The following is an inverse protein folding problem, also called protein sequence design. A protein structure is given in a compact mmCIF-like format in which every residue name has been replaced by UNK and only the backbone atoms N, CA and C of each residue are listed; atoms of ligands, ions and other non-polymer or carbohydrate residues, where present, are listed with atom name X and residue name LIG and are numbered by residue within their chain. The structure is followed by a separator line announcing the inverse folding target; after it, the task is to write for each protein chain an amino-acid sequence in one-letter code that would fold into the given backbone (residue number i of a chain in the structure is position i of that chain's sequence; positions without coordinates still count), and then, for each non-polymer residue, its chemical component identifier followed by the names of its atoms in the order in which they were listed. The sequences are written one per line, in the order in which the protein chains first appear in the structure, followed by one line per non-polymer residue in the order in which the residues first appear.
data_IF_849808351923
#
_entry.id   IF_849808351923
#
_cell.length_a   1.000
_cell.length_b   1.000
_cell.length_c   1.000
_cell.angle_alpha   90.00
_cell.angle_beta   90.00
_cell.angle_gamma   90.00
#
_symmetry.space_group_name_H-M   'P 1'
#
loop_
_entity.id
_entity.type
_entity.pdbx_description
1 polymer ?
#
# COMPACT_ATOMS: atom_id res chain seq x y z
N UNK A 1 20.80 10.86 -18.92
CA UNK A 1 20.38 9.42 -19.30
C UNK A 1 19.24 9.44 -20.28
N UNK A 2 19.38 9.01 -21.34
CA UNK A 2 18.69 8.66 -22.55
C UNK A 2 17.93 7.13 -22.60
N UNK A 3 16.80 7.28 -22.00
CA UNK A 3 15.70 5.71 -21.38
C UNK A 3 16.38 5.20 -22.95
N UNK A 4 16.58 3.69 -22.81
CA UNK A 4 16.91 2.56 -23.76
C UNK A 4 15.66 2.28 -24.30
N UNK A 5 15.78 2.56 -25.81
CA UNK A 5 14.35 1.97 -26.41
C UNK A 5 13.51 1.17 -25.49
N UNK A 6 14.14 0.06 -25.22
CA UNK A 6 13.31 -1.19 -24.89
C UNK A 6 12.51 -0.64 -23.68
N UNK A 7 13.44 0.11 -22.94
CA UNK A 7 12.24 0.68 -21.18
C UNK A 7 11.62 1.40 -21.45
N UNK A 8 11.39 2.16 -22.83
CA UNK A 8 10.43 3.17 -22.98
C UNK A 8 9.35 2.77 -24.10
N UNK A 9 9.24 1.46 -24.42
CA UNK A 9 8.43 0.38 -25.23
C UNK A 9 7.63 -0.28 -24.14
N UNK A 10 8.38 -0.97 -23.25
CA UNK A 10 7.34 -1.49 -22.04
C UNK A 10 6.67 -0.14 -21.13
N UNK A 11 7.51 0.33 -20.88
CA UNK A 11 6.50 1.73 -20.07
C UNK A 11 5.11 1.79 -20.76
N UNK A 12 5.74 2.23 -21.98
CA UNK A 12 4.04 2.70 -23.21
C UNK A 12 2.98 1.56 -23.20
N UNK A 13 3.53 0.32 -23.11
CA UNK A 13 2.67 -0.90 -22.96
C UNK A 13 1.95 -0.68 -21.71
N UNK A 14 2.61 -0.64 -20.24
CA UNK A 14 1.95 -0.45 -19.14
C UNK A 14 1.06 0.61 -19.12
N UNK A 15 1.46 1.98 -19.77
CA UNK A 15 0.41 2.73 -20.03
C UNK A 15 -0.75 2.68 -20.23
N UNK A 16 -0.32 1.83 -21.47
CA UNK A 16 -1.35 1.63 -21.91
C UNK A 16 -2.82 0.26 -21.39
N UNK A 17 -2.04 -1.03 -20.82
CA UNK A 17 -2.53 -1.76 -19.75
C UNK A 17 -3.70 -1.18 -18.75
N UNK A 18 -2.55 -0.24 -17.87
CA UNK A 18 -3.37 0.20 -17.07
C UNK A 18 -4.52 1.06 -17.00
N UNK A 19 -4.59 1.00 -18.14
CA UNK A 19 -6.49 2.60 -18.69
C UNK A 19 -7.52 1.39 -18.79
N UNK A 20 -6.74 -0.07 -19.35
CA UNK A 20 -7.96 -1.06 -19.22
C UNK A 20 -8.66 -1.65 -18.24
N UNK A 21 -10.19 -1.30 -17.98
CA UNK A 21 -11.22 -1.70 -17.46
C UNK A 21 -10.77 -3.07 -16.95
N UNK A 22 -10.55 -4.37 -17.91
CA UNK A 22 -10.58 -5.55 -17.62
C UNK A 22 -9.51 -5.65 -16.83
N UNK A 23 -8.28 -4.92 -16.71
CA UNK A 23 -7.37 -5.01 -15.89
C UNK A 23 -7.88 -4.50 -14.14
N UNK A 24 -8.72 -4.08 -14.16
CA UNK A 24 -8.75 -3.98 -12.41
C UNK A 24 -10.13 -4.77 -12.11
N UNK A 25 -10.67 -5.60 -13.38
CA UNK A 25 -12.03 -6.56 -13.15
C UNK A 25 -10.82 -7.72 -12.82
N UNK A 26 -9.82 -7.92 -13.57
CA UNK A 26 -8.76 -9.01 -13.00
C UNK A 26 -8.24 -9.21 -11.30
N UNK A 27 -7.64 -7.99 -11.28
CA UNK A 27 -7.40 -7.59 -10.03
C UNK A 27 -8.12 -7.93 -8.84
N UNK A 28 -9.70 -7.69 -8.91
CA UNK A 28 -10.86 -8.05 -8.24
C UNK A 28 -11.30 -9.11 -8.07
N UNK A 29 -10.94 -9.56 -8.96
CA UNK A 29 -11.26 -11.34 -8.97
C UNK A 29 -10.30 -12.19 -8.53
N UNK A 30 -8.96 -11.57 -7.47
CA UNK A 30 -8.06 -12.04 -6.82
C UNK A 30 -8.23 -12.61 -5.38
N UNK A 31 -9.45 -11.18 -5.16
CA UNK A 31 -9.86 -11.98 -3.97
C UNK A 31 -10.79 -12.83 -3.69
N UNK A 32 -10.97 -13.64 -5.08
CA UNK A 32 -11.70 -14.69 -5.07
C UNK A 32 -10.68 -16.81 -5.00
N UNK A 33 -9.51 -16.07 -5.08
CA UNK A 33 -8.29 -16.82 -5.12
C UNK A 33 -8.60 -17.40 -3.75
N UNK A 34 -8.43 -19.06 -3.78
CA UNK A 34 -8.27 -19.35 -2.07
C UNK A 34 -6.88 -19.38 -1.37
N UNK A 35 -7.16 -18.61 -0.25
CA UNK A 35 -6.15 -19.58 0.52
C UNK A 35 -5.54 -20.54 0.80
N UNK A 36 -4.05 -20.47 0.65
CA UNK A 36 -3.07 -21.49 0.52
C UNK A 36 -3.01 -21.77 2.41
N UNK A 37 -2.88 -23.45 2.71
CA UNK A 37 -2.52 -23.72 3.84
C UNK A 37 -1.61 -25.21 3.67
N UNK A 38 -1.10 -25.16 4.24
CA UNK A 38 0.26 -26.56 3.98
C UNK A 38 -0.58 -27.71 5.12
N UNK A 39 -1.10 -27.37 5.71
CA UNK A 39 -2.24 -28.76 6.33
C UNK A 39 -3.78 -28.30 5.70
N UNK A 40 -4.22 -29.33 5.90
CA UNK A 40 -5.76 -29.52 4.96
C UNK A 40 -6.55 -28.81 5.81
N UNK A 41 -7.74 -27.44 5.42
CA UNK A 41 -8.69 -27.04 6.55
C UNK A 41 -9.96 -26.88 5.37
N UNK A 42 -11.10 -26.94 6.47
CA UNK A 42 -12.38 -26.78 5.73
C UNK A 42 -12.69 -25.57 5.07
N UNK A 43 -12.98 -25.49 3.78
CA UNK A 43 -13.28 -24.09 2.99
C UNK A 43 -14.55 -23.19 3.95
N UNK A 44 -14.87 -23.80 4.54
CA UNK A 44 -16.20 -22.55 5.06
C UNK A 44 -14.96 -22.28 6.52
N UNK A 45 -13.92 -22.22 6.50
CA UNK A 45 -12.81 -21.61 7.78
C UNK A 45 -11.81 -20.78 7.27
N UNK A 46 -12.18 -20.26 5.73
CA UNK A 46 -11.04 -19.90 4.85
C UNK A 46 -10.91 -18.29 5.68
N UNK A 47 -12.58 -17.70 6.27
CA UNK A 47 -12.40 -16.35 6.68
C UNK A 47 -11.51 -16.51 8.14
N UNK A 48 -11.67 -17.62 9.00
CA UNK A 48 -10.79 -17.25 10.20
C UNK A 48 -9.48 -17.90 10.16
N UNK A 49 -8.96 -18.34 8.90
CA UNK A 49 -7.86 -17.94 8.47
C UNK A 49 -7.39 -16.96 7.97
N UNK A 50 -7.71 -15.88 7.28
CA UNK A 50 -7.31 -15.30 6.86
C UNK A 50 -7.31 -14.09 8.07
N UNK A 51 -8.09 -13.80 9.08
CA UNK A 51 -8.04 -13.11 10.27
C UNK A 51 -6.86 -13.57 11.41
N UNK A 52 -6.49 -15.01 11.09
CA UNK A 52 -5.07 -16.02 11.89
C UNK A 52 -3.83 -15.08 11.34
N UNK A 53 -3.95 -15.29 9.87
CA UNK A 53 -2.53 -14.57 9.03
C UNK A 53 -2.72 -13.18 9.11
N UNK A 54 -3.91 -12.14 9.89
CA UNK A 54 -3.56 -10.93 9.66
C UNK A 54 -3.80 -10.15 11.21
N UNK A 55 -3.52 -11.35 12.05
CA UNK A 55 -3.49 -11.00 13.81
C UNK A 55 -2.30 -11.28 13.94
N UNK A 56 -1.42 -12.29 13.04
CA UNK A 56 0.11 -12.48 13.37
C UNK A 56 0.67 -12.98 12.10
N UNK A 57 0.92 -12.09 11.69
CA UNK A 57 1.78 -12.04 9.82
C UNK A 57 3.31 -12.29 10.43
N UNK A 58 4.09 -13.07 9.63
CA UNK A 58 5.37 -13.22 9.33
C UNK A 58 6.11 -11.68 10.15
N UNK A 59 5.95 -10.94 9.27
CA UNK A 59 6.48 -9.77 9.52
C UNK A 59 6.60 -9.11 10.55
N UNK A 60 5.23 -9.50 11.08
CA UNK A 60 5.66 -8.97 13.27
C UNK A 60 6.70 -9.55 13.73
N UNK A 61 6.88 -10.65 13.62
CA UNK A 61 8.43 -11.45 13.77
C UNK A 61 9.52 -10.77 14.15
N UNK A 62 9.54 -9.15 13.84
CA UNK A 62 10.58 -8.37 13.61
C UNK A 62 10.30 -7.16 14.09
N UNK A 63 10.75 -7.54 15.72
CA UNK A 63 9.52 -5.88 16.24
C UNK A 63 10.86 -4.77 16.57
N UNK A 64 12.03 -5.18 16.16
CA UNK A 64 13.71 -4.33 16.16
C UNK A 64 12.94 -3.35 15.02
N UNK A 65 12.68 -4.06 13.73
CA UNK A 65 11.93 -3.43 12.24
C UNK A 65 11.37 -2.28 12.55
N UNK A 66 10.21 -2.34 13.87
CA UNK A 66 9.19 -1.61 13.45
C UNK A 66 9.39 0.05 13.74
N UNK A 67 9.88 0.32 14.64
CA UNK A 67 10.36 1.98 14.57
C UNK A 67 11.22 2.16 13.27
N UNK A 68 12.36 1.45 12.86
CA UNK A 68 12.92 1.77 11.25
C UNK A 68 11.53 1.93 10.16
N UNK A 69 10.80 0.98 10.19
CA UNK A 69 9.35 1.12 9.21
C UNK A 69 9.06 2.41 8.78
N UNK A 70 8.47 2.96 10.04
CA UNK A 70 7.98 4.24 10.55
C UNK A 70 8.76 5.96 10.17
N UNK A 71 10.15 5.92 10.82
CA UNK A 71 10.87 6.92 10.59
C UNK A 71 11.50 6.86 9.46
N UNK A 72 11.88 5.31 8.44
CA UNK A 72 12.61 5.57 7.05
C UNK A 72 11.98 6.40 6.03
N UNK A 73 10.24 5.63 6.31
CA UNK A 73 9.19 6.47 4.92
C UNK A 73 8.90 7.40 5.46
N UNK A 74 8.64 8.16 6.73
CA UNK A 74 8.30 9.66 7.10
C UNK A 74 9.96 10.67 6.44
N UNK A 75 10.84 10.41 6.75
CA UNK A 75 12.31 10.40 6.22
C UNK A 75 12.68 10.98 4.83
N UNK A 76 12.56 9.59 3.98
CA UNK A 76 12.20 9.87 2.47
C UNK A 76 10.79 10.80 2.23
N UNK A 77 9.62 10.83 2.52
CA UNK A 77 8.52 11.31 1.91
C UNK A 77 9.05 13.06 2.34
N UNK A 78 9.51 13.50 3.48
CA UNK A 78 10.12 14.55 3.69
C UNK A 78 11.36 15.04 2.75
N UNK A 79 12.20 13.81 2.78
CA UNK A 79 13.20 13.97 2.03
C UNK A 79 12.89 14.52 0.00
N UNK A 80 12.06 13.57 -0.05
CA UNK A 80 11.66 13.89 -1.78
C UNK A 80 10.86 15.00 -1.64
N UNK A 81 9.85 16.07 -0.74
CA UNK A 81 9.69 17.16 -0.61
C UNK A 81 10.21 18.44 -0.73
N UNK A 82 11.92 17.93 0.14
CA UNK A 82 12.59 18.95 0.51
C UNK A 82 13.58 18.96 -1.02
N UNK A 83 14.39 17.69 -0.74
CA UNK A 83 15.03 17.62 -2.25
C UNK A 83 14.70 17.23 -3.56
N UNK A 84 13.52 16.55 -4.10
CA UNK A 84 13.11 16.53 -4.91
C UNK A 84 13.71 15.42 -5.53
N UNK A 85 14.16 14.82 -6.71
CA UNK A 85 14.19 13.98 -8.06
C UNK A 85 16.13 13.80 -6.96
N UNK A 86 16.76 14.26 -6.09
CA UNK A 86 17.77 13.66 -5.53
C UNK A 86 17.32 12.45 -4.15
N UNK A 87 16.14 13.07 -4.31
CA UNK A 87 15.54 11.72 -3.08
C UNK A 87 14.83 10.41 -4.21
N UNK A 88 14.54 10.51 -5.22
CA UNK A 88 13.61 9.87 -6.18
C UNK A 88 13.91 8.28 -5.82
N UNK A 89 15.38 7.86 -6.56
CA UNK A 89 15.73 6.58 -6.33
C UNK A 89 15.80 6.09 -5.01
N UNK A 90 16.50 6.40 -3.53
CA UNK A 90 15.86 5.78 -2.53
C UNK A 90 14.63 6.03 -1.93
N UNK A 91 13.47 7.02 -2.65
CA UNK A 91 12.50 6.57 -2.44
C UNK A 91 11.59 5.61 -3.15
N UNK A 92 11.95 5.09 -4.49
CA UNK A 92 11.45 4.03 -5.29
C UNK A 92 11.96 2.83 -5.23
N UNK A 93 13.36 2.63 -4.59
CA UNK A 93 14.02 1.78 -4.11
C UNK A 93 12.82 1.15 -2.82
N UNK A 94 12.93 1.90 -1.67
CA UNK A 94 12.71 1.36 -0.13
C UNK A 94 11.06 1.25 -0.64
N UNK A 95 10.26 1.89 -1.95
CA UNK A 95 8.49 1.32 -1.92
C UNK A 95 9.07 0.38 -2.64
N UNK A 96 10.12 -0.03 -3.54
CA UNK A 96 9.75 -1.32 -3.74
C UNK A 96 10.01 -2.69 -2.65
N UNK A 97 11.41 -2.75 -2.36
CA UNK A 97 11.53 -3.25 -1.05
C UNK A 97 10.30 -3.80 -0.11
N UNK A 98 9.53 -2.82 0.02
CA UNK A 98 8.46 -2.59 1.46
C UNK A 98 7.52 -3.52 0.87
N UNK A 99 7.16 -3.10 -0.76
CA UNK A 99 5.99 -3.79 -1.13
C UNK A 99 6.47 -5.37 -1.86
N UNK A 100 7.46 -5.66 -1.71
CA UNK A 100 7.84 -7.07 -1.63
C UNK A 100 8.36 -7.62 -0.41
N UNK A 101 8.73 -7.05 0.95
CA UNK A 101 8.66 -7.62 1.98
C UNK A 101 6.82 -7.77 2.53
N UNK A 102 6.36 -7.30 2.37
CA UNK A 102 4.38 -6.72 2.39
C UNK A 102 3.65 -8.57 1.58
N UNK A 103 4.10 -8.21 0.62
CA UNK A 103 3.41 -9.04 -0.51
C UNK A 103 3.96 -10.51 0.45
N UNK A 104 4.93 -10.56 0.76
CA UNK A 104 5.81 -12.10 1.14
C UNK A 104 5.23 -12.33 2.48
N UNK A 105 5.76 -11.66 3.37
CA UNK A 105 5.62 -11.66 4.84
C UNK A 105 4.68 -10.95 5.84
N UNK A 106 3.39 -10.04 4.91
CA UNK A 106 2.56 -9.80 5.52
C UNK A 106 1.17 -10.58 5.52
N UNK A 107 1.42 -11.26 3.87
CA UNK A 107 0.08 -12.13 3.92
C UNK A 107 0.64 -13.52 4.06
N UNK A 108 1.02 -13.95 4.75
CA UNK A 108 1.28 -14.87 5.13
C UNK A 108 1.90 -15.07 7.05
N UNK A 109 1.46 -16.83 7.48
CA UNK A 109 1.91 -16.65 8.65
C UNK A 109 2.00 -17.93 8.94
N UNK A 110 2.44 -18.67 9.85
CA UNK A 110 2.76 -19.92 10.58
C UNK A 110 2.04 -20.34 11.97
N UNK A 111 0.63 -21.12 11.63
CA UNK A 111 -0.15 -21.38 12.41
C UNK A 111 0.12 -22.94 13.39
N UNK A 112 -0.20 -23.16 14.03
CA UNK A 112 0.05 -24.53 15.09
C UNK A 112 -0.83 -25.60 14.06
N UNK A 113 -2.22 -24.95 13.82
CA UNK A 113 -3.05 -25.67 13.63
C UNK A 113 -3.00 -26.02 11.91
N UNK A 114 -2.72 -25.04 11.05
CA UNK A 114 -2.71 -25.14 9.52
C UNK A 114 -1.34 -25.16 9.07
N UNK A 115 -0.60 -24.78 9.84
CA UNK A 115 1.06 -24.90 9.13
C UNK A 115 1.19 -23.30 8.82
N UNK A 116 1.99 -23.59 7.60
CA UNK A 116 2.23 -21.93 6.85
C UNK A 116 0.48 -21.89 5.69
N UNK A 117 0.71 -20.91 6.37
CA UNK A 117 -0.82 -19.91 5.86
C UNK A 117 -0.61 -19.36 5.06
N UNK A 118 -1.29 -18.77 3.55
CA UNK A 118 -0.73 -18.30 2.98
C UNK A 118 -2.22 -16.87 2.14
N UNK A 119 -2.42 -15.90 2.12
CA UNK A 119 -3.87 -15.38 1.95
C UNK A 119 -3.22 -14.80 0.13
N UNK A 120 -3.48 -15.90 -0.53
CA UNK A 120 -3.11 -16.24 -1.93
C UNK A 120 -3.84 -15.12 -2.93
N UNK A 121 -4.95 -14.16 -2.88
CA UNK A 121 -5.81 -13.32 -3.14
C UNK A 121 -4.70 -12.06 -3.47
N UNK A 122 -4.12 -12.04 -1.80
CA UNK A 122 -3.83 -10.31 -1.21
C UNK A 122 -2.19 -10.57 -1.56
N UNK A 123 -1.46 -11.78 -1.68
CA UNK A 123 0.13 -11.50 -1.99
C UNK A 123 -0.07 -11.39 -3.29
N UNK A 124 -1.19 -11.81 -4.21
CA UNK A 124 -0.55 -11.82 -5.62
C UNK A 124 -1.53 -10.30 -6.52
N UNK A 125 -2.16 -9.60 -5.32
CA UNK A 125 -2.74 -8.39 -5.72
C UNK A 125 -1.31 -7.31 -5.00
N UNK A 126 -0.44 -7.77 -3.77
CA UNK A 126 0.51 -6.88 -3.71
C UNK A 126 2.07 -6.98 -4.13
N UNK A 127 2.05 -8.15 -4.80
CA UNK A 127 3.08 -8.65 -5.67
C UNK A 127 3.15 -8.25 -7.20
N UNK A 128 2.10 -7.92 -7.79
CA UNK A 128 1.75 -6.95 -8.69
C UNK A 128 2.28 -5.57 -8.29
N UNK A 129 1.69 -4.57 -7.61
CA UNK A 129 2.23 -3.84 -6.91
C UNK A 129 3.44 -3.93 -6.88
N UNK A 130 3.80 -4.72 -5.97
CA UNK A 130 5.50 -4.48 -5.62
C UNK A 130 6.53 -4.53 -7.38
N UNK A 131 6.02 -5.78 -8.12
CA UNK A 131 6.32 -5.27 -9.56
C UNK A 131 6.60 -4.44 -10.04
N UNK A 132 5.45 -3.63 -10.08
CA UNK A 132 5.56 -2.01 -10.86
C UNK A 132 6.15 -1.09 -9.75
N UNK A 133 6.87 -1.18 -8.53
CA UNK A 133 7.47 -0.45 -7.98
C UNK A 133 9.01 -0.96 -8.39
N UNK A 134 9.42 -1.70 -8.81
CA UNK A 134 10.33 -2.62 -8.79
C UNK A 134 10.97 -2.02 -10.44
N UNK A 135 9.80 -2.46 -11.19
CA UNK A 135 9.79 -1.38 -12.65
C UNK A 135 10.01 0.20 -12.61
N UNK A 136 9.65 0.55 -11.42
CA UNK A 136 9.52 1.96 -11.58
C UNK A 136 11.34 2.21 -11.19
N UNK A 137 11.88 1.44 -10.39
CA UNK A 137 13.55 1.50 -9.99
C UNK A 137 14.16 1.50 -11.23
N UNK A 138 14.11 0.94 -12.04
CA UNK A 138 14.97 0.84 -13.58
C UNK A 138 14.21 2.10 -14.39
N UNK A 139 12.97 2.26 -14.52
CA UNK A 139 12.48 3.19 -15.70
C UNK A 139 12.89 4.80 -14.83
N UNK A 140 12.64 4.77 -13.83
CA UNK A 140 12.74 6.25 -12.98
C UNK A 140 11.71 6.89 -13.86
N UNK A 141 10.28 6.29 -13.65
CA UNK A 141 9.39 7.74 -14.74
C UNK A 141 9.23 8.61 -13.68
N UNK A 142 9.22 8.79 -12.04
CA UNK A 142 8.58 9.48 -11.22
C UNK A 142 9.97 10.84 -11.44
N UNK A 143 8.96 11.65 -11.35
CA UNK A 143 9.82 13.38 -11.53
C UNK A 143 9.30 14.03 -10.14
N UNK A 144 10.09 14.09 -9.48
CA UNK A 144 9.22 14.75 -7.59
C UNK A 144 10.30 16.16 -7.95
N UNK A 145 10.47 16.76 -9.26
CA UNK A 145 10.83 18.08 -9.09
C UNK A 145 10.00 19.07 -8.76
N UNK A 146 10.71 20.33 -8.23
CA UNK A 146 9.50 21.52 -8.00
C UNK A 146 8.31 21.96 -8.86
N UNK A 147 7.18 21.11 -9.08
CA UNK A 147 6.38 21.23 -9.38
C UNK A 147 5.42 22.12 -8.40
N UNK A 148 4.53 23.29 -9.03
CA UNK A 148 3.80 24.05 -8.21
C UNK A 148 2.79 22.82 -8.09
N UNK A 149 2.88 23.07 -6.63
CA UNK A 149 2.31 21.76 -5.93
C UNK A 149 0.26 22.72 -5.83
N UNK A 150 -0.50 22.37 -6.24
CA UNK A 150 -1.86 23.01 -5.79
C UNK A 150 -2.26 22.75 -4.44
N UNK A 151 -1.99 23.85 -3.61
CA UNK A 151 -2.56 24.01 -1.92
C UNK A 151 -3.41 22.81 -1.41
N UNK A 152 -4.48 22.89 -2.52
CA UNK A 152 -5.72 21.99 -2.37
C UNK A 152 -5.37 20.34 -2.30
N UNK A 153 -4.16 19.89 -2.63
CA UNK A 153 -3.72 18.47 -2.54
C UNK A 153 -2.83 18.34 -1.09
N UNK A 154 -3.12 18.98 -0.51
CA UNK A 154 -1.93 18.99 0.82
C UNK A 154 -2.78 18.75 2.09
N UNK A 155 -4.37 18.14 1.87
CA UNK A 155 -5.36 17.25 2.93
C UNK A 155 -4.64 16.14 2.88
N UNK A 156 -4.16 15.27 1.53
CA UNK A 156 -3.50 13.84 1.79
C UNK A 156 -2.64 14.16 2.75
N UNK A 157 -1.58 14.82 3.17
CA UNK A 157 -0.92 14.83 3.97
C UNK A 157 -0.56 14.65 5.46
N UNK A 158 -1.89 14.89 6.39
CA UNK A 158 -2.18 14.74 7.12
C UNK A 158 -2.91 13.90 7.73
N UNK A 159 -3.65 13.24 6.46
CA UNK A 159 -4.22 11.73 6.50
C UNK A 159 -3.23 10.28 6.39
N UNK A 160 -2.11 11.05 5.67
CA UNK A 160 -1.22 9.99 5.57
C UNK A 160 -0.05 10.14 6.79
N UNK A 161 -0.23 11.41 7.54
CA UNK A 161 0.45 11.22 8.99
C UNK A 161 -0.46 10.32 9.64
N UNK A 162 -1.79 10.30 9.70
CA UNK A 162 -2.74 9.36 10.64
C UNK A 162 -2.64 8.33 10.67
N UNK A 163 -2.32 7.67 9.48
CA UNK A 163 -2.03 6.49 8.91
C UNK A 163 -1.01 5.82 9.25
N UNK A 164 -0.03 6.52 8.93
CA UNK A 164 1.50 6.06 9.76
C UNK A 164 1.83 6.07 11.03
N UNK A 165 1.21 6.81 11.73
CA UNK A 165 1.18 7.08 13.30
C UNK A 165 -0.17 5.89 13.95
N UNK A 166 -0.78 5.86 13.24
CA UNK A 166 -2.03 4.60 13.53
C UNK A 166 -2.10 4.24 14.66
N UNK A 167 -2.52 5.16 15.68
CA UNK A 167 -2.77 5.43 17.15
C UNK A 167 -3.73 4.47 17.28
N UNK A 168 -3.18 3.04 17.39
CA UNK A 168 -4.18 1.88 17.60
C UNK A 168 -3.23 0.72 19.00
N UNK A 169 -4.07 0.23 19.21
CA UNK A 169 -3.73 -0.65 20.41
C UNK A 169 -4.07 -2.43 19.20
N UNK A 170 -2.81 -2.82 19.29
CA UNK A 170 -3.48 -4.29 18.32
C UNK A 170 -3.87 -5.28 18.45
N UNK A 171 -4.24 -5.47 20.39
CA UNK A 171 -4.64 -6.25 21.18
C UNK A 171 -6.20 -6.41 21.40
N UNK A 172 -6.65 -4.59 21.47
CA UNK A 172 -7.59 -4.29 22.15
C UNK A 172 -8.35 -3.53 20.71
N UNK A 173 -7.79 -3.61 19.90
CA UNK A 173 -8.31 -2.50 18.48
C UNK A 173 -9.04 -0.77 19.12
N UNK A 174 -8.58 -1.02 19.90
CA UNK A 174 -8.98 0.65 20.52
C UNK A 174 -8.16 1.81 19.84
N UNK A 175 -8.43 2.91 20.49
CA UNK A 175 -7.55 4.23 20.12
C UNK A 175 -6.04 3.99 21.25
N UNK A 176 -5.22 4.01 20.95
CA UNK A 176 -3.68 4.41 22.02
C UNK A 176 -2.88 5.39 21.31
N UNK A 177 -2.32 6.43 22.05
CA UNK A 177 -1.64 7.79 21.93
C UNK A 177 -0.94 7.86 22.29
N UNK A 178 -0.36 6.74 23.27
CA UNK A 178 1.01 6.86 23.98
C UNK A 178 2.19 7.09 22.73
N UNK A 179 3.21 8.12 23.17
CA UNK A 179 3.79 8.43 21.89
C UNK A 179 4.70 7.57 21.52
N UNK A 180 5.14 6.22 22.70
CA UNK A 180 5.93 5.40 22.66
C UNK A 180 5.50 4.56 21.60
N UNK A 181 3.96 4.36 21.61
CA UNK A 181 3.41 3.37 20.82
C UNK A 181 3.26 3.96 19.10
N UNK A 182 2.85 5.11 19.09
CA UNK A 182 2.62 5.76 18.18
C UNK A 182 4.26 5.28 16.84
N UNK A 183 5.31 5.57 17.68
CA UNK A 183 6.63 4.90 16.90
C UNK A 183 6.65 3.86 16.91
N UNK A 184 6.50 2.54 17.84
CA UNK A 184 6.75 1.15 17.99
C UNK A 184 6.15 0.57 17.60
N UNK A 185 4.07 0.66 17.27
CA UNK A 185 3.44 -0.26 16.49
C UNK A 185 3.91 -0.63 15.23
N UNK A 186 2.97 -1.75 14.93
CA UNK A 186 3.49 -2.64 13.59
C UNK A 186 2.60 -1.63 12.15
N UNK A 187 2.23 -0.39 12.36
CA UNK A 187 1.72 0.17 11.47
C UNK A 187 2.63 0.44 9.89
N UNK A 188 3.92 0.60 10.05
CA UNK A 188 4.76 0.94 9.33
C UNK A 188 5.51 -0.75 8.47
N UNK A 189 4.91 -1.85 9.04
CA UNK A 189 4.70 -3.14 8.44
C UNK A 189 3.26 -3.69 7.88
N UNK A 190 2.58 -2.95 7.74
CA UNK A 190 1.28 -3.17 7.19
C UNK A 190 0.87 -2.23 5.72
N UNK A 191 0.27 -3.18 5.13
CA UNK A 191 0.09 -2.37 3.66
C UNK A 191 -0.86 -1.52 3.81
N UNK A 192 -2.02 -1.59 4.25
CA UNK A 192 -3.16 -0.62 4.66
C UNK A 192 -2.36 0.93 5.38
N UNK A 193 -1.76 0.53 6.01
CA UNK A 193 -1.13 1.93 6.49
C UNK A 193 0.14 2.80 6.29
N UNK A 194 0.68 2.05 5.12
CA UNK A 194 2.08 2.49 4.58
C UNK A 194 1.66 3.14 3.27
N UNK A 195 0.60 2.20 2.49
CA UNK A 195 -0.19 2.80 0.86
C UNK A 195 -0.49 4.48 0.98
N UNK A 196 -1.22 4.78 2.30
CA UNK A 196 -1.46 6.23 2.42
C UNK A 196 -0.52 6.81 2.12
N UNK A 197 0.65 6.92 2.79
CA UNK A 197 2.16 7.39 3.06
C UNK A 197 2.47 7.49 1.25
N UNK A 198 2.72 6.67 0.55
CA UNK A 198 3.29 6.42 -0.44
C UNK A 198 2.06 7.06 -1.98
N UNK A 199 0.96 7.07 -1.50
CA UNK A 199 0.03 7.83 -2.57
C UNK A 199 0.18 9.04 -2.38
N UNK A 200 0.25 9.61 -0.87
CA UNK A 200 -0.03 11.43 -0.15
C UNK A 200 1.57 11.81 -1.04
N UNK A 201 2.89 10.85 -1.37
CA UNK A 201 3.94 11.36 -2.31
C UNK A 201 3.56 11.51 -3.60
N UNK A 202 3.10 10.22 -4.21
CA UNK A 202 2.46 10.42 -5.67
C UNK A 202 1.64 11.38 -5.78
N UNK A 203 0.73 11.51 -5.30
CA UNK A 203 -0.63 12.87 -5.59
C UNK A 203 0.30 13.92 -5.30
N UNK A 204 0.83 14.27 -4.62
CA UNK A 204 1.56 15.59 -4.84
C UNK A 204 1.88 15.99 -5.94
N UNK A 205 2.75 15.27 -6.21
CA UNK A 205 3.51 15.02 -7.48
C UNK A 205 2.67 14.92 -9.14
N UNK A 206 1.53 14.26 -8.81
CA UNK A 206 0.81 14.20 -10.19
C UNK A 206 0.90 15.45 -10.69
N UNK A 207 1.13 16.09 -12.27
CA UNK A 207 1.02 14.64 -13.12
C UNK A 207 1.94 13.87 -13.63
N UNK A 208 3.41 14.65 -12.58
CA UNK A 208 5.04 14.09 -12.84
C UNK A 208 5.11 12.86 -12.25
N UNK A 209 4.43 11.91 -11.65
CA UNK A 209 4.64 10.68 -11.43
C UNK A 209 4.35 9.31 -12.75
N UNK A 210 4.52 8.16 -12.39
CA UNK A 210 4.43 7.11 -13.54
C UNK A 210 3.06 6.74 -12.94
N UNK A 211 2.34 7.14 -14.52
CA UNK A 211 1.10 6.63 -14.02
C UNK A 211 0.54 5.31 -13.91
N UNK A 212 1.54 4.33 -14.71
CA UNK A 212 0.56 2.93 -14.43
C UNK A 212 0.84 2.26 -12.85
N UNK A 213 1.89 3.03 -12.37
CA UNK A 213 2.75 2.79 -10.96
C UNK A 213 1.21 3.27 -9.84
N UNK A 214 0.79 4.75 -10.08
CA UNK A 214 -0.26 5.86 -9.35
C UNK A 214 -1.25 4.52 -9.74
N UNK A 215 -1.96 4.22 -10.62
CA UNK A 215 -3.34 3.78 -10.84
C UNK A 215 -3.16 2.31 -10.10
N UNK A 216 -2.61 1.61 -10.44
CA UNK A 216 -2.66 0.39 -9.86
C UNK A 216 -2.19 0.32 -8.15
N UNK A 217 -1.20 0.97 -7.57
CA UNK A 217 -1.29 1.53 -6.71
C UNK A 217 -2.07 1.47 -5.86
N UNK A 218 -3.00 2.64 -6.35
CA UNK A 218 -4.65 3.08 -5.64
C UNK A 218 -5.19 2.04 -5.90
N UNK A 219 -5.37 1.86 -7.06
CA UNK A 219 -6.33 0.81 -6.90
C UNK A 219 -6.54 -0.78 -6.06
N UNK A 220 -5.30 -0.87 -5.76
CA UNK A 220 -5.21 -2.05 -5.07
C UNK A 220 -5.59 -1.65 -3.52
N UNK A 221 -4.91 -0.31 -3.05
CA UNK A 221 -5.34 0.74 -1.87
C UNK A 221 -6.70 0.90 -1.66
N UNK A 222 -7.69 1.29 -2.84
CA UNK A 222 -8.83 1.51 -2.82
C UNK A 222 -9.70 0.11 -2.26
N UNK A 223 -9.29 -0.97 -2.93
CA UNK A 223 -10.17 -2.41 -2.94
C UNK A 223 -9.80 -3.23 -1.49
N UNK A 224 -8.48 -2.91 -1.00
CA UNK A 224 -7.96 -3.63 0.45
C UNK A 224 -8.76 -2.89 1.31
N UNK A 225 -8.60 -1.36 0.99
CA UNK A 225 -9.36 -0.47 2.28
C UNK A 225 -10.47 -0.76 2.04
N UNK A 226 -11.61 -0.93 1.04
CA UNK A 226 -13.25 -1.35 0.96
C UNK A 226 -13.49 -2.56 1.60
N UNK A 227 -12.51 -3.53 1.47
CA UNK A 227 -13.34 -4.78 2.22
C UNK A 227 -12.54 -4.50 3.66
N UNK A 228 -11.91 -3.80 3.99
CA UNK A 228 -11.52 -3.49 5.18
C UNK A 228 -12.50 -2.65 6.14
N UNK A 229 -13.01 -1.74 5.28
CA UNK A 229 -13.86 -0.94 5.55
C UNK A 229 -15.52 -1.62 5.82
N UNK A 230 -15.73 -2.81 5.02
CA UNK A 230 -17.07 -3.72 5.22
C UNK A 230 -16.67 -4.33 6.56
N UNK A 231 -15.34 -4.61 6.64
CA UNK A 231 -15.44 -6.29 7.42
C UNK A 231 -15.55 -4.99 9.07
N UNK A 232 -14.63 -4.29 9.49
CA UNK A 232 -14.20 -3.41 10.80
C UNK A 232 -15.62 -2.56 11.27
N UNK A 233 -16.69 -1.80 9.95
CA UNK A 233 -17.68 -1.17 10.74
C UNK A 233 -19.03 -2.30 10.17
N UNK A 234 -19.10 -3.49 9.65
CA UNK A 234 -19.76 -4.13 9.29
C UNK A 234 -20.08 -5.03 9.67
N UNK A 235 -18.75 -6.45 9.90
CA UNK A 235 -19.11 -7.24 10.60
C UNK A 235 -18.02 -7.96 11.75
N UNK A 236 -17.38 -6.96 11.90
CA UNK A 236 -16.45 -6.81 13.10
C UNK A 236 -16.42 -5.63 13.97
N UNK A 237 -17.85 -5.00 13.97
CA UNK A 237 -18.19 -3.85 14.66
C UNK A 237 -17.42 -3.07 16.00
N UNK A 238 -17.09 -4.05 16.72
CA UNK A 238 -16.33 -4.11 17.92
C UNK A 238 -14.96 -3.83 17.62
N UNK A 239 -14.35 -3.36 16.37
CA UNK A 239 -13.06 -3.24 16.12
C UNK A 239 -13.12 -1.89 15.41
N UNK A 240 -14.00 -1.02 15.41
CA UNK A 240 -14.39 0.14 14.59
C UNK A 240 -13.64 0.64 14.28
N UNK A 241 -12.82 1.20 15.27
CA UNK A 241 -11.74 1.98 15.16
C UNK A 241 -10.30 1.80 14.65
N UNK A 242 -10.52 0.28 13.67
CA UNK A 242 -9.52 -0.25 12.92
C UNK A 242 -10.45 0.25 11.19
N UNK A 243 -11.23 0.45 11.47
CA UNK A 243 -12.33 0.96 10.48
C UNK A 243 -11.76 2.58 10.24
N UNK A 244 -12.03 3.27 11.52
CA UNK A 244 -11.44 4.99 11.00
C UNK A 244 -10.20 4.69 10.77
N UNK A 245 -9.13 4.15 11.16
CA UNK A 245 -7.21 3.82 10.75
C UNK A 245 -7.52 3.48 9.33
N UNK A 246 -8.53 3.26 8.25
CA UNK A 246 -8.54 2.15 6.95
C UNK A 246 -8.96 3.92 6.19
N UNK A 247 -10.35 4.54 6.54
CA UNK A 247 -10.36 5.79 6.25
C UNK A 247 -8.98 6.33 5.46
N UNK A 248 -7.93 6.98 5.78
CA UNK A 248 -7.18 7.08 5.24
C UNK A 248 -6.83 6.91 4.09
N UNK A 249 -6.45 5.45 3.92
CA UNK A 249 -6.18 4.53 2.51
C UNK A 249 -8.17 4.19 1.43
N UNK A 250 -8.51 4.60 1.91
CA UNK A 250 -9.61 4.91 0.89
C UNK A 250 -9.95 5.99 0.42
N UNK A 251 -9.70 7.37 0.85
CA UNK A 251 -10.10 8.38 0.75
C UNK A 251 -8.78 8.94 -0.61
N UNK A 252 -7.59 8.79 0.18
CA UNK A 252 -6.11 8.85 -0.50
C UNK A 252 -6.47 7.60 -1.77
N UNK A 253 -6.83 6.60 -1.97
CA UNK A 253 -6.70 5.84 -3.04
C UNK A 253 -7.83 6.04 -4.07
N UNK A 254 -8.64 6.20 -3.78
CA UNK A 254 -9.61 6.89 -4.34
C UNK A 254 -9.36 8.11 -5.15
N UNK A 255 -9.12 8.79 -4.23
CA UNK A 255 -8.21 10.55 -4.83
C UNK A 255 -7.20 10.54 -5.97
N UNK A 256 -6.26 9.32 -5.54
CA UNK A 256 -5.36 8.95 -6.31
C UNK A 256 -5.23 8.17 -7.71
N UNK A 257 -6.61 7.50 -7.72
CA UNK A 257 -7.05 6.71 -8.51
C UNK A 257 -7.59 7.48 -9.66
N UNK A 258 -8.83 8.35 -9.30
CA UNK A 258 -9.07 9.28 -10.03
C UNK A 258 -8.43 10.68 -10.81
N UNK A 259 -7.28 10.73 -9.97
CA UNK A 259 -6.27 11.47 -10.50
C UNK A 259 -5.62 11.11 -11.93
N UNK A 260 -5.50 9.63 -11.69
CA UNK A 260 -4.40 8.85 -12.61
C UNK A 260 -5.28 8.81 -13.53
N UNK A 261 -6.42 8.84 -13.98
CA UNK A 261 -7.54 8.87 -15.26
C UNK A 261 -7.80 10.32 -15.99
N UNK A 262 -7.66 11.23 -15.23
CA UNK A 262 -7.82 12.38 -15.13
C UNK A 262 -6.89 12.90 -16.25
N UNK A 263 -7.53 13.56 -17.79
CA UNK A 263 -7.01 14.59 -18.81
C UNK A 263 -6.09 14.93 -17.95
N UNK A 264 -4.64 14.99 -18.49
CA UNK A 264 -3.97 16.14 -18.29
C UNK A 264 -4.32 17.41 -19.13
N UNK A 265 -5.17 17.39 -20.04
CA UNK A 265 -5.85 18.83 -20.80
C UNK A 265 -6.69 19.90 -19.95
N UNK A 266 -7.13 18.85 -18.78
CA UNK A 266 -8.03 19.92 -17.54
C UNK A 266 -7.55 20.36 -16.49
N UNK A 267 -5.81 20.30 -16.67
CA UNK A 267 -5.41 21.26 -15.56
C UNK A 267 -4.56 22.09 -16.15
#
# INVERSE_FOLDING_TARGET
MRAQPRTASIQASLDTVTKKWWLYLLLLLLFFVPTYASKSYDPEKSIDLIGQVLSAPLIYGLPILMPVAKLVPLALAVGVLLYGNRMRRPFNVYVAVLYLALAFLQTSAVTDTYGLVVISGNLALVLIVAVLWVWEVVAEKNDFKSVRRPKWRWWVAPLAAISLLAPVDATTMSPDFAPLRLITNEAGLTYCMMTPVVLAVLTLFHPSVNPAVLRVSSFAGMLLGAVNMIVWFGLESWGWWMGVMHIPLVLISVYAFALSHASTEAM
#
